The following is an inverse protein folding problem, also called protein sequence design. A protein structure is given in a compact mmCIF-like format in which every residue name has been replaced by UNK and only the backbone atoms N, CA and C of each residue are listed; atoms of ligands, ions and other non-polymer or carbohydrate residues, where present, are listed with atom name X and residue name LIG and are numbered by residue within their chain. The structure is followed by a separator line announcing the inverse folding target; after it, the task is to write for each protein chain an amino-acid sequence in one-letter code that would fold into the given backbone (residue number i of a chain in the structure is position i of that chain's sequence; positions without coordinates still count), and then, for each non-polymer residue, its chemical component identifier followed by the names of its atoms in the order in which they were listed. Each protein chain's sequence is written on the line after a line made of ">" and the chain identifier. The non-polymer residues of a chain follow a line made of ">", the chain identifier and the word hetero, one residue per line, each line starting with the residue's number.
data_IF_114101418183
#
_entry.id   IF_114101418183
#
_cell.length_a   1.000
_cell.length_b   1.000
_cell.length_c   1.000
_cell.angle_alpha   90.00
_cell.angle_beta   90.00
_cell.angle_gamma   90.00
#
_symmetry.space_group_name_H-M   'P 1'
#
loop_
_entity.id
_entity.type
_entity.pdbx_description
1 polymer ?
#
# COMPACT_ATOMS: atom_id res chain seq x y z
N UNK A 1 -29.44 -29.35 37.28
CA UNK A 1 -27.80 -28.97 36.87
C UNK A 1 -27.69 -28.94 35.40
N UNK A 2 -27.69 -28.38 34.51
CA UNK A 2 -27.27 -28.05 33.31
C UNK A 2 -26.87 -26.64 32.55
N UNK A 3 -27.38 -25.66 33.66
CA UNK A 3 -26.10 -23.98 33.31
C UNK A 3 -24.76 -24.19 33.50
N UNK A 4 -24.18 -25.17 34.15
CA UNK A 4 -22.52 -25.15 33.99
C UNK A 4 -21.95 -25.93 32.40
N UNK A 5 -22.55 -26.14 31.56
CA UNK A 5 -22.69 -26.49 30.54
C UNK A 5 -22.84 -25.49 29.67
N UNK A 6 -23.77 -24.65 29.51
CA UNK A 6 -24.29 -23.62 28.44
C UNK A 6 -23.08 -22.80 28.94
N UNK A 7 -22.90 -21.83 30.28
CA UNK A 7 -22.17 -21.19 31.09
C UNK A 7 -20.32 -21.40 29.69
N UNK A 8 -20.16 -22.14 30.28
CA UNK A 8 -18.52 -23.06 29.84
C UNK A 8 -18.47 -22.48 28.04
N UNK A 9 -19.48 -23.02 27.45
CA UNK A 9 -19.78 -22.71 25.91
C UNK A 9 -19.84 -21.52 25.67
N UNK A 10 -20.49 -20.97 26.36
CA UNK A 10 -20.66 -19.34 25.80
C UNK A 10 -19.46 -18.60 25.71
N UNK A 11 -18.70 -18.90 27.49
CA UNK A 11 -17.25 -18.59 27.59
C UNK A 11 -16.08 -18.80 26.09
N UNK A 12 -16.40 -20.15 26.21
CA UNK A 12 -15.22 -20.67 24.73
C UNK A 12 -15.76 -20.15 23.99
N UNK A 13 -17.11 -19.76 23.02
CA UNK A 13 -17.23 -19.28 22.11
C UNK A 13 -16.74 -18.12 21.83
N UNK A 14 -17.01 -17.09 23.17
CA UNK A 14 -16.61 -15.49 23.52
C UNK A 14 -15.23 -15.28 22.98
N UNK A 15 -14.02 -16.65 23.80
CA UNK A 15 -13.01 -16.52 23.72
C UNK A 15 -12.66 -16.81 22.17
N UNK A 16 -13.04 -17.38 21.45
CA UNK A 16 -12.95 -17.83 20.16
C UNK A 16 -13.13 -16.82 19.47
N UNK A 17 -14.26 -15.88 19.38
CA UNK A 17 -14.79 -14.72 18.64
C UNK A 17 -13.65 -13.73 18.68
N UNK A 18 -13.24 -13.52 20.05
CA UNK A 18 -12.15 -12.68 20.62
C UNK A 18 -11.06 -12.83 19.97
N UNK A 19 -10.21 -13.84 20.30
CA UNK A 19 -9.08 -14.54 19.84
C UNK A 19 -9.02 -14.22 17.64
N UNK A 20 -10.16 -14.71 17.45
CA UNK A 20 -10.29 -14.83 15.69
C UNK A 20 -10.70 -13.16 15.09
N UNK A 21 -11.29 -12.29 16.42
CA UNK A 21 -10.86 -10.97 16.07
C UNK A 21 -10.01 -10.12 16.10
N UNK A 22 -8.77 -10.60 17.10
CA UNK A 22 -7.78 -10.07 17.45
C UNK A 22 -6.76 -10.51 16.45
N UNK A 23 -6.57 -11.76 15.64
CA UNK A 23 -5.67 -12.29 14.73
C UNK A 23 -6.04 -11.68 13.28
N UNK A 24 -7.72 -11.61 13.03
CA UNK A 24 -7.97 -10.71 12.14
C UNK A 24 -7.73 -9.17 12.12
N UNK A 25 -7.29 -8.67 13.32
CA UNK A 25 -6.57 -7.53 13.31
C UNK A 25 -4.84 -7.53 13.39
N UNK A 26 -4.58 -8.69 13.27
CA UNK A 26 -3.13 -8.72 12.82
C UNK A 26 -2.51 -8.78 11.95
N UNK A 27 -4.07 -9.47 10.77
CA UNK A 27 -3.63 -9.09 9.14
C UNK A 27 -4.35 -8.03 8.34
N UNK A 28 -4.50 -7.13 9.21
CA UNK A 28 -4.89 -5.94 8.56
C UNK A 28 -4.13 -5.48 7.16
N UNK A 29 -4.47 -6.02 6.22
CA UNK A 29 -4.25 -5.26 4.62
C UNK A 29 -5.32 -4.05 4.85
N UNK A 30 -4.98 -2.96 5.19
CA UNK A 30 -5.50 -1.68 5.39
C UNK A 30 -5.57 -0.98 4.07
N UNK A 31 -6.35 -1.51 2.86
CA UNK A 31 -6.58 -0.69 1.64
C UNK A 31 -8.00 -0.19 1.66
N UNK A 32 -7.51 0.72 2.37
CA UNK A 32 -8.22 2.58 2.19
C UNK A 32 -8.12 2.80 0.87
N UNK A 33 -9.69 2.57 0.64
CA UNK A 33 -9.88 3.41 -1.25
C UNK A 33 -10.64 4.67 -0.38
N UNK A 34 -10.08 6.00 -0.57
CA UNK A 34 -11.01 6.94 -0.29
C UNK A 34 -11.60 7.50 -1.61
N UNK A 35 -12.92 7.08 -1.93
CA UNK A 35 -13.49 7.09 -3.16
C UNK A 35 -14.14 8.65 -3.33
N UNK A 36 -14.07 9.24 -2.00
CA UNK A 36 -14.64 10.45 -1.74
C UNK A 36 -14.15 12.01 -2.37
N UNK A 37 -13.29 11.59 -3.05
CA UNK A 37 -12.11 12.60 -3.65
C UNK A 37 -11.34 12.26 -4.68
N UNK A 38 -12.07 11.96 -5.91
CA UNK A 38 -11.49 11.54 -6.92
C UNK A 38 -10.11 12.57 -7.49
N UNK A 39 -10.27 14.03 -6.86
CA UNK A 39 -9.48 14.56 -7.74
C UNK A 39 -8.63 15.41 -6.64
N UNK A 40 -8.93 15.30 -5.30
CA UNK A 40 -8.00 16.14 -4.74
C UNK A 40 -6.52 15.27 -3.80
N UNK A 41 -6.12 15.40 -4.04
CA UNK A 41 -4.41 15.21 -3.65
C UNK A 41 -4.05 15.15 -1.90
N UNK A 42 -4.81 15.89 -1.35
CA UNK A 42 -5.01 16.00 0.42
C UNK A 42 -5.51 14.55 1.22
N UNK A 43 -6.26 13.91 0.68
CA UNK A 43 -6.56 12.77 1.42
C UNK A 43 -5.61 11.71 1.27
N UNK A 44 -4.73 11.66 0.11
CA UNK A 44 -3.71 11.16 -0.14
C UNK A 44 -2.19 11.21 0.68
N UNK A 45 -2.21 12.56 1.17
CA UNK A 45 -1.01 12.97 1.18
C UNK A 45 -1.40 12.70 3.23
N UNK A 46 -2.61 12.72 3.44
CA UNK A 46 -2.94 12.48 5.13
C UNK A 46 -2.97 10.86 5.32
N UNK A 47 -3.20 10.39 4.69
CA UNK A 47 -2.70 8.95 4.32
C UNK A 47 -1.36 8.34 4.74
N UNK A 48 -0.31 9.04 3.77
CA UNK A 48 1.08 8.83 3.80
C UNK A 48 1.12 9.13 4.88
N UNK A 49 1.41 10.29 5.94
CA UNK A 49 1.26 11.08 7.05
C UNK A 49 0.94 10.27 8.39
N UNK A 50 -0.03 9.72 7.65
CA UNK A 50 -0.69 8.65 9.14
C UNK A 50 0.23 7.43 9.17
N UNK A 51 0.96 6.70 8.31
CA UNK A 51 1.53 5.58 8.23
C UNK A 51 2.97 5.60 9.66
N UNK A 52 2.13 4.23 10.05
CA UNK A 52 3.53 4.27 11.31
C UNK A 52 4.61 3.66 11.00
N UNK A 53 6.06 3.80 11.30
CA UNK A 53 6.99 3.29 11.54
C UNK A 53 7.47 1.75 11.10
N UNK A 54 7.77 1.64 10.57
CA UNK A 54 8.15 -0.41 10.06
C UNK A 54 7.08 -1.10 9.58
N UNK A 55 6.36 -0.09 8.99
CA UNK A 55 5.11 -0.23 8.05
C UNK A 55 5.49 -0.73 6.66
N UNK A 56 5.06 -1.98 6.16
CA UNK A 56 5.59 -2.38 4.74
C UNK A 56 4.51 -1.22 3.58
N UNK A 57 4.80 -0.66 2.69
CA UNK A 57 3.63 -0.01 1.85
C UNK A 57 4.15 -0.18 0.52
N UNK A 58 2.95 -1.04 -0.28
CA UNK A 58 3.05 -1.62 -1.97
C UNK A 58 2.20 -0.79 -2.46
N UNK A 59 2.93 0.12 -3.71
CA UNK A 59 1.92 0.72 -4.57
C UNK A 59 1.96 0.15 -5.54
N UNK A 60 0.85 0.77 -6.53
CA UNK A 60 0.73 0.18 -7.79
C UNK A 60 -0.08 1.10 -8.82
N UNK A 61 0.45 1.90 -9.87
CA UNK A 61 -0.56 2.76 -10.59
C UNK A 61 -1.45 2.29 -11.56
N UNK A 62 -2.87 2.68 -11.78
CA UNK A 62 -3.64 2.11 -12.44
C UNK A 62 -4.60 3.15 -13.58
N UNK A 63 -4.44 3.06 -14.81
CA UNK A 63 -4.55 4.10 -16.00
C UNK A 63 -3.66 5.29 -15.28
N UNK A 64 -4.19 6.25 -14.60
CA UNK A 64 -2.35 7.58 -14.06
C UNK A 64 -2.42 8.22 -12.67
N UNK A 65 -1.43 7.89 -12.08
CA UNK A 65 -1.03 7.83 -10.97
C UNK A 65 -0.29 9.34 -10.59
N UNK A 66 -0.27 10.06 -11.79
CA UNK A 66 0.52 11.18 -11.57
C UNK A 66 0.37 12.72 -11.75
N UNK A 67 -0.77 12.68 -12.92
CA UNK A 67 -1.46 13.91 -12.63
C UNK A 67 -1.60 15.33 -11.63
N UNK A 68 -1.91 14.10 -10.79
CA UNK A 68 -2.44 15.04 -9.36
C UNK A 68 -1.51 15.15 -8.30
N UNK A 69 0.05 14.42 -8.80
CA UNK A 69 0.84 14.16 -7.31
C UNK A 69 1.68 15.55 -7.32
N UNK A 70 1.39 16.22 -6.54
CA UNK A 70 2.20 17.56 -5.46
C UNK A 70 3.54 16.73 -5.07
N UNK A 71 4.31 18.07 -5.33
CA UNK A 71 5.72 17.72 -4.68
C UNK A 71 6.01 17.55 -2.99
N UNK A 72 4.83 17.74 -2.14
CA UNK A 72 4.42 17.12 -1.39
C UNK A 72 4.43 15.58 -1.39
N UNK A 73 3.70 15.18 -1.88
CA UNK A 73 2.89 13.31 -2.09
C UNK A 73 4.37 12.98 -2.83
N UNK A 74 5.01 13.49 -3.86
CA UNK A 74 6.08 12.82 -3.98
C UNK A 74 7.48 12.58 -3.12
N UNK A 75 7.38 14.06 -2.55
CA UNK A 75 8.49 13.28 -1.11
C UNK A 75 8.04 12.19 0.00
N UNK A 76 6.98 12.73 0.28
CA UNK A 76 6.67 11.60 1.35
C UNK A 76 6.39 9.93 1.12
N UNK A 77 6.42 10.15 -0.57
CA UNK A 77 6.61 9.03 -0.94
C UNK A 77 7.86 8.35 -1.37
N UNK A 78 8.73 9.51 -1.70
CA UNK A 78 10.51 9.38 -1.91
C UNK A 78 10.78 8.51 -0.55
N UNK A 79 10.52 9.45 0.87
CA UNK A 79 10.94 9.30 2.03
C UNK A 79 10.44 7.67 2.48
N UNK A 80 9.57 7.03 1.63
CA UNK A 80 9.35 5.52 1.79
C UNK A 80 10.15 4.56 1.38
N UNK A 81 11.18 5.28 0.34
CA UNK A 81 12.17 4.58 -0.48
C UNK A 81 12.28 4.47 -2.16
N UNK A 82 11.17 5.34 -2.79
CA UNK A 82 10.80 5.40 -3.96
C UNK A 82 12.04 6.09 -4.68
N UNK A 83 12.30 6.22 -5.70
CA UNK A 83 13.22 6.89 -6.54
C UNK A 83 12.38 7.40 -7.81
N UNK A 84 11.82 6.32 -8.57
CA UNK A 84 10.93 7.03 -9.50
C UNK A 84 9.68 7.60 -9.62
N UNK A 85 9.29 7.99 -8.07
CA UNK A 85 7.70 8.55 -7.78
C UNK A 85 8.43 10.30 -8.09
N UNK A 86 9.48 10.61 -8.23
CA UNK A 86 9.83 12.03 -8.32
C UNK A 86 9.97 12.52 -9.86
N UNK A 87 9.79 11.62 -10.53
CA UNK A 87 9.72 11.84 -12.29
C UNK A 87 8.61 11.34 -12.84
N UNK A 88 8.29 10.16 -12.24
CA UNK A 88 6.91 9.41 -12.66
C UNK A 88 5.67 10.97 -13.31
N UNK A 89 5.59 9.87 -14.58
CA UNK A 89 4.20 10.82 -15.45
C UNK A 89 3.27 10.57 -15.67
N UNK A 90 2.42 11.12 -16.97
CA UNK A 90 1.04 10.97 -17.17
C UNK A 90 1.04 9.95 -17.81
N UNK A 91 0.66 8.88 -16.88
CA UNK A 91 0.23 7.37 -17.49
C UNK A 91 1.79 6.32 -17.33
N UNK A 92 2.66 6.94 -16.89
CA UNK A 92 3.70 6.19 -16.57
C UNK A 92 2.97 4.85 -15.66
N UNK A 93 3.39 3.68 -16.26
CA UNK A 93 3.39 2.25 -15.18
C UNK A 93 4.21 2.12 -14.37
N UNK A 94 3.27 2.12 -12.76
CA UNK A 94 4.85 2.11 -11.54
C UNK A 94 3.93 0.69 -10.62
N UNK A 95 5.23 0.28 -9.94
CA UNK A 95 4.64 -0.69 -9.21
C UNK A 95 6.15 -0.37 -8.07
N UNK A 96 5.76 -0.55 -7.00
CA UNK A 96 7.08 -0.08 -5.66
C UNK A 96 6.34 -1.03 -4.52
N UNK A 97 7.77 -1.40 -3.85
CA UNK A 97 7.14 -1.71 -2.45
C UNK A 97 8.32 -1.35 -1.53
N UNK A 98 8.41 -0.67 -0.49
CA UNK A 98 8.83 0.28 0.45
C UNK A 98 8.67 0.33 1.87
N UNK A 99 8.69 1.28 2.72
CA UNK A 99 8.98 0.67 4.13
C UNK A 99 8.83 2.05 5.11
N UNK A 100 7.98 2.50 5.81
CA UNK A 100 7.81 3.61 6.50
C UNK A 100 9.13 3.79 7.68
N UNK A 101 10.62 5.21 7.68
CA UNK A 101 11.64 4.68 8.08
C UNK A 101 13.24 4.06 7.23
N UNK A 102 12.39 3.55 6.14
CA UNK A 102 13.65 2.98 5.45
C UNK A 102 14.96 4.12 5.55
N UNK A 103 16.27 3.51 5.77
CA UNK A 103 17.11 4.57 5.38
C UNK A 103 17.90 4.53 3.94
N UNK A 104 17.33 3.59 3.49
CA UNK A 104 18.09 3.50 1.88
C UNK A 104 17.16 3.57 0.64
N UNK A 105 17.41 3.68 -0.20
CA UNK A 105 16.11 3.35 -1.82
C UNK A 105 15.45 1.64 -1.48
N UNK A 106 14.52 1.77 -2.28
CA UNK A 106 13.84 0.43 -2.20
C UNK A 106 14.38 -0.32 -3.21
N UNK A 107 14.67 -1.52 -3.13
CA UNK A 107 15.20 -2.67 -3.89
C UNK A 107 13.79 -3.24 -4.75
N UNK A 108 12.78 -2.45 -4.34
CA UNK A 108 11.70 -3.76 -5.49
C UNK A 108 10.80 -2.01 -5.67
N UNK A 109 11.19 -1.61 -6.75
CA UNK A 109 11.11 -0.58 -7.55
C UNK A 109 10.90 -1.21 -9.43
N UNK A 110 10.05 -0.89 -10.15
CA UNK A 110 9.71 -1.30 -11.66
C UNK A 110 9.07 -0.16 -11.85
N UNK A 111 9.47 0.48 -13.33
CA UNK A 111 8.78 1.60 -14.27
C UNK A 111 8.50 1.13 -15.28
N UNK A 112 7.90 1.38 -15.99
CA UNK A 112 7.74 2.05 -17.81
C UNK A 112 7.24 2.90 -17.80
N UNK A 113 7.95 4.09 -18.52
CA UNK A 113 7.12 5.61 -19.30
C UNK A 113 6.41 5.14 -20.39
N UNK A 114 5.29 6.04 -20.40
CA UNK A 114 4.70 6.23 -21.14
C UNK A 114 5.15 6.99 -22.52
N UNK A 115 5.24 5.69 -23.09
CA UNK A 115 6.18 6.59 -24.53
C UNK A 115 5.23 5.52 -26.12
N UNK A 116 4.74 7.21 -26.67
CA UNK A 116 4.47 6.66 -28.08
C UNK A 116 4.42 5.32 -29.11
N UNK A 117 6.12 5.68 -28.71
CA UNK A 117 6.69 4.93 -30.40
C UNK A 117 6.83 3.57 -29.65
N UNK A 118 7.20 3.08 -28.48
CA UNK A 118 6.95 1.64 -27.37
C UNK A 118 6.14 0.99 -26.98
N UNK A 119 4.32 1.88 -26.76
CA UNK A 119 3.61 1.87 -26.07
C UNK A 119 3.07 0.42 -26.40
N UNK A 120 2.63 -0.57 -25.33
CA UNK A 120 1.59 -2.46 -25.99
C UNK A 120 0.27 -1.52 -26.65
N UNK A 121 0.04 -0.52 -25.81
CA UNK A 121 -1.79 -0.47 -26.04
C UNK A 121 -1.79 1.04 -26.42
N UNK A 122 -3.28 1.57 -27.40
CA UNK A 122 -3.16 2.82 -27.63
C UNK A 122 -3.18 3.97 -26.50
N UNK A 123 -1.59 4.49 -26.14
CA UNK A 123 -1.74 5.55 -25.05
C UNK A 123 -1.39 5.05 -23.64
N UNK A 124 -0.80 3.87 -23.62
CA UNK A 124 -0.16 3.32 -22.10
C UNK A 124 0.85 2.42 -22.45
N UNK A 125 1.60 2.18 -21.75
CA UNK A 125 2.53 1.01 -21.74
C UNK A 125 1.88 -0.16 -21.30
N UNK A 126 3.24 -1.47 -21.04
CA UNK A 126 2.74 -2.33 -21.16
C UNK A 126 2.52 -2.43 -19.47
N UNK A 127 1.82 -3.58 -18.93
CA UNK A 127 1.74 -3.75 -17.36
C UNK A 127 3.06 -4.29 -17.18
N UNK A 128 3.68 -3.43 -15.90
CA UNK A 128 4.62 -3.36 -14.94
C UNK A 128 4.39 -4.56 -13.60
N UNK A 129 5.53 -5.40 -13.65
CA UNK A 129 5.68 -6.70 -12.93
C UNK A 129 6.72 -6.58 -11.73
N UNK A 130 6.49 -7.32 -10.75
CA UNK A 130 7.74 -7.35 -9.88
C UNK A 130 7.03 -8.29 -8.47
N UNK A 131 8.30 -8.82 -8.37
CA UNK A 131 7.64 -10.35 -7.13
C UNK A 131 9.58 -10.00 -6.17
N UNK A 132 9.42 -10.44 -5.07
CA UNK A 132 10.02 -10.55 -4.09
C UNK A 132 10.28 -10.94 -2.90
N UNK A 133 11.19 -10.79 -1.79
CA UNK A 133 11.43 -11.26 -0.98
C UNK A 133 11.62 -10.07 -0.11
N UNK A 134 10.49 -9.61 1.15
CA UNK A 134 10.54 -8.38 2.17
C UNK A 134 11.22 -9.20 3.55
N UNK A 135 12.68 -8.42 3.61
CA UNK A 135 13.26 -9.19 5.09
C UNK A 135 12.26 -9.01 6.02
N UNK A 136 11.92 -9.44 7.20
CA UNK A 136 10.85 -9.47 8.36
C UNK A 136 12.08 -8.51 9.53
N UNK A 137 11.47 -7.07 9.33
CA UNK A 137 11.93 -6.39 10.46
C UNK A 137 12.45 -7.22 11.97
N UNK A 138 13.77 -7.30 12.10
CA UNK A 138 14.61 -7.42 13.34
C UNK A 138 13.92 -6.89 14.43
N UNK A 139 13.47 -7.04 15.36
CA UNK A 139 13.62 -5.75 16.76
C UNK A 139 15.09 -5.72 17.22
#
# INVERSE_FOLDING_TARGET
>A
MRVAGAAKLVVAVAVFLLTFYVISQVFEIKMDASLGNLFDVAPFIEFLKSIQDGTIVLMGTYDDGATKLNDEARRLIAELGSTSITSLGFRDNWVFCGGKGIKTKSPFEQHIKNNKDTNKYEGWPEVVEMEGCIPQKQD
#
